data_IF_895307241552
#
_entry.id   IF_895307241552
#
_cell.length_a   1.000
_cell.length_b   1.000
_cell.length_c   1.000
_cell.angle_alpha   90.00
_cell.angle_beta   90.00
_cell.angle_gamma   90.00
#
_symmetry.space_group_name_H-M   'P 1'
#
loop_
_entity.id
_entity.type
_entity.pdbx_description
1 polymer ?
#
# COMPACT_ATOMS: atom_id res chain seq x y z
N UNK A 1 -10.88 0.23 -26.11
CA UNK A 1 -10.84 1.45 -26.45
C UNK A 1 -9.80 2.22 -25.40
N UNK A 2 -8.20 2.19 -25.21
CA UNK A 2 -7.68 2.85 -24.34
C UNK A 2 -7.54 4.24 -24.43
N UNK A 3 -7.82 5.37 -23.33
CA UNK A 3 -8.08 7.00 -23.36
C UNK A 3 -6.42 6.95 -22.78
N UNK A 4 -5.67 8.12 -22.96
CA UNK A 4 -4.78 8.45 -21.88
C UNK A 4 -5.02 10.13 -21.73
N UNK A 5 -5.60 10.75 -20.96
CA UNK A 5 -6.16 11.46 -20.47
C UNK A 5 -5.13 12.81 -20.21
N UNK A 6 -3.85 12.69 -20.57
CA UNK A 6 -2.82 13.72 -20.53
C UNK A 6 -1.34 12.68 -19.97
N UNK A 7 -0.24 13.47 -21.10
CA UNK A 7 0.94 12.85 -20.73
C UNK A 7 1.38 13.03 -19.31
N UNK A 8 1.24 13.83 -18.11
CA UNK A 8 1.29 13.20 -16.99
C UNK A 8 -0.16 12.75 -16.01
N UNK A 9 -0.28 12.60 -15.09
CA UNK A 9 -1.26 12.44 -14.28
C UNK A 9 -1.94 13.63 -13.93
N UNK A 10 -3.04 14.45 -13.94
CA UNK A 10 -3.45 15.45 -13.52
C UNK A 10 -5.11 15.22 -13.39
N UNK A 11 -5.17 15.12 -11.89
CA UNK A 11 -6.93 14.43 -11.66
C UNK A 11 -7.93 15.05 -12.37
N UNK A 12 -8.22 16.66 -12.34
CA UNK A 12 -9.22 17.66 -13.12
C UNK A 12 -9.06 16.80 -14.82
N UNK A 13 -7.77 16.71 -15.15
CA UNK A 13 -7.94 15.87 -16.79
C UNK A 13 -8.69 14.54 -17.22
N UNK A 14 -8.36 13.90 -15.95
CA UNK A 14 -8.99 12.76 -15.49
C UNK A 14 -10.13 12.56 -15.54
N UNK A 15 -11.00 13.86 -14.32
CA UNK A 15 -12.61 13.72 -14.16
C UNK A 15 -13.12 13.92 -15.79
N UNK A 16 -12.45 15.00 -16.57
CA UNK A 16 -13.24 15.65 -17.53
C UNK A 16 -13.11 14.97 -18.93
N UNK A 17 -12.00 13.55 -18.74
CA UNK A 17 -11.95 12.99 -19.90
C UNK A 17 -12.73 12.01 -19.52
N UNK A 18 -13.55 11.42 -18.49
CA UNK A 18 -14.26 10.36 -18.23
C UNK A 18 -15.40 10.45 -18.42
N UNK A 19 -15.64 12.29 -18.17
CA UNK A 19 -16.49 12.13 -19.16
C UNK A 19 -17.20 12.57 -20.14
N UNK A 20 -16.28 13.29 -20.73
CA UNK A 20 -16.45 13.20 -22.24
C UNK A 20 -16.06 12.15 -23.60
N UNK A 21 -15.21 10.82 -22.81
CA UNK A 21 -14.94 9.75 -23.38
C UNK A 21 -16.10 8.63 -22.77
N UNK A 22 -16.54 9.32 -22.29
CA UNK A 22 -17.83 8.07 -21.33
C UNK A 22 -17.25 6.43 -20.91
N UNK A 23 -16.17 7.11 -20.38
CA UNK A 23 -15.25 5.80 -19.91
C UNK A 23 -15.95 5.19 -19.18
N UNK A 24 -15.63 3.67 -19.25
CA UNK A 24 -16.51 2.47 -18.22
C UNK A 24 -15.36 2.02 -17.35
N UNK A 25 -14.12 2.68 -17.52
CA UNK A 25 -13.05 1.35 -16.59
C UNK A 25 -11.96 2.61 -16.45
N UNK A 26 -11.92 2.75 -14.86
CA UNK A 26 -10.51 3.72 -14.58
C UNK A 26 -9.45 2.56 -13.89
N UNK A 27 -8.14 2.88 -14.20
CA UNK A 27 -7.22 2.39 -14.04
C UNK A 27 -6.09 3.84 -12.81
N UNK A 28 -5.17 2.94 -11.45
CA UNK A 28 -5.01 3.90 -11.25
C UNK A 28 -4.17 3.39 -9.83
N UNK A 29 -2.96 4.23 -9.30
CA UNK A 29 -2.55 3.74 -7.91
C UNK A 29 -3.50 4.33 -6.92
N UNK A 30 -3.79 4.50 -5.62
CA UNK A 30 -4.09 4.72 -4.20
C UNK A 30 -4.24 6.07 -4.54
N UNK A 31 -3.17 7.15 -4.38
CA UNK A 31 -2.88 8.74 -4.56
C UNK A 31 -3.75 9.65 -5.58
N UNK A 32 -3.62 8.49 -6.97
CA UNK A 32 -4.11 9.39 -7.74
C UNK A 32 -6.20 9.02 -8.16
N UNK A 33 -6.53 8.34 -7.31
CA UNK A 33 -7.87 7.88 -6.50
C UNK A 33 -8.11 9.39 -5.24
N UNK A 34 -7.25 9.37 -4.59
CA UNK A 34 -7.74 9.85 -3.57
C UNK A 34 -7.19 11.72 -3.94
N UNK A 35 -6.73 11.91 -5.04
CA UNK A 35 -6.53 13.38 -5.95
C UNK A 35 -7.70 13.51 -6.53
N UNK A 36 -8.20 12.44 -7.05
CA UNK A 36 -9.74 13.05 -7.94
C UNK A 36 -10.99 13.05 -6.91
N UNK A 37 -10.79 11.96 -5.93
CA UNK A 37 -11.95 12.32 -5.27
C UNK A 37 -12.34 13.52 -4.04
N UNK A 38 -10.55 13.87 -4.22
CA UNK A 38 -10.26 15.31 -3.23
C UNK A 38 -10.66 16.42 -4.09
N UNK A 39 -10.90 16.50 -5.14
CA UNK A 39 -10.66 17.83 -6.18
C UNK A 39 -11.43 18.89 -6.24
N UNK A 40 -11.69 19.84 -5.59
CA UNK A 40 -12.68 20.94 -5.57
C UNK A 40 -13.69 20.55 -6.73
N UNK A 41 -13.84 20.35 -7.86
CA UNK A 41 -14.27 20.25 -8.88
C UNK A 41 -14.96 18.82 -9.20
N UNK A 42 -14.65 17.71 -8.29
CA UNK A 42 -15.49 16.36 -8.31
C UNK A 42 -16.61 16.38 -8.80
N UNK A 43 -17.57 16.74 -8.10
CA UNK A 43 -18.68 17.09 -7.96
C UNK A 43 -19.53 17.28 -9.40
N UNK A 44 -18.67 18.27 -9.97
CA UNK A 44 -19.25 18.63 -11.41
C UNK A 44 -19.20 17.86 -12.44
N UNK A 45 -18.61 16.10 -12.58
CA UNK A 45 -18.46 15.67 -13.44
C UNK A 45 -19.55 14.27 -12.78
N UNK A 46 -19.72 14.23 -14.53
CA UNK A 46 -20.67 12.92 -14.20
C UNK A 46 -20.02 11.67 -14.59
N UNK A 47 -19.37 10.97 -14.02
CA UNK A 47 -18.68 9.18 -13.70
C UNK A 47 -19.42 8.17 -13.51
N UNK A 48 -20.99 8.72 -14.13
CA UNK A 48 -22.16 7.69 -14.00
C UNK A 48 -22.06 6.12 -15.33
N UNK A 49 -21.01 6.67 -15.60
CA UNK A 49 -20.37 5.72 -17.58
C UNK A 49 -19.26 4.53 -16.27
N UNK A 50 -18.73 4.93 -15.46
CA UNK A 50 -17.99 4.28 -14.82
C UNK A 50 -18.55 2.68 -14.36
N UNK A 51 -18.31 1.42 -13.86
CA UNK A 51 -18.09 0.46 -13.66
C UNK A 51 -16.94 -0.13 -12.77
N UNK A 52 -15.77 -0.29 -12.91
CA UNK A 52 -14.99 -1.02 -12.94
C UNK A 52 -13.23 -0.66 -13.41
N UNK A 53 -12.59 -1.08 -12.61
CA UNK A 53 -11.05 -0.78 -13.30
C UNK A 53 -10.58 -1.40 -12.10
N UNK A 54 -8.63 -1.30 -12.00
CA UNK A 54 -8.00 -1.92 -11.03
C UNK A 54 -6.89 -0.62 -10.31
N UNK A 55 -7.62 -0.89 -8.65
CA UNK A 55 -6.53 0.19 -7.71
C UNK A 55 -5.41 -0.43 -7.59
N UNK A 56 -4.16 -0.24 -7.67
CA UNK A 56 -3.12 -1.23 -8.07
C UNK A 56 -1.24 -0.30 -7.63
N UNK A 57 -0.54 -1.12 -7.30
CA UNK A 57 1.18 -0.49 -7.33
C UNK A 57 1.49 0.28 -6.16
N UNK A 58 0.83 0.00 -5.00
CA UNK A 58 0.50 0.68 -3.42
C UNK A 58 -0.46 -0.29 -2.62
N UNK A 59 -0.56 -0.67 -1.45
CA UNK A 59 -1.25 -0.49 -0.71
C UNK A 59 -2.39 0.16 -1.07
N UNK A 60 -3.50 -0.39 -0.75
CA UNK A 60 -5.17 0.07 -1.36
C UNK A 60 -5.66 0.39 0.15
N UNK A 61 -5.76 1.73 0.52
CA UNK A 61 -6.42 1.91 2.01
C UNK A 61 -7.69 0.97 1.98
N UNK A 62 -8.56 0.54 2.78
CA UNK A 62 -9.92 0.08 2.78
C UNK A 62 -10.79 1.38 2.42
N UNK A 63 -11.12 2.28 3.23
CA UNK A 63 -11.73 3.74 2.95
C UNK A 63 -11.95 4.02 1.88
N UNK A 64 -10.66 4.29 1.04
CA UNK A 64 -10.56 4.66 -0.03
C UNK A 64 -10.93 3.94 -0.97
N UNK A 65 -11.06 2.79 -1.15
CA UNK A 65 -11.38 1.65 -1.73
C UNK A 65 -12.85 1.92 -1.80
N UNK A 66 -13.85 1.80 -0.45
CA UNK A 66 -14.85 2.63 -0.44
C UNK A 66 -15.92 3.47 -1.05
N UNK A 67 -14.95 4.67 -0.95
CA UNK A 67 -15.33 5.81 -1.33
C UNK A 67 -15.06 5.90 -3.13
N UNK A 68 -14.61 5.35 -3.61
CA UNK A 68 -14.30 4.41 -5.02
C UNK A 68 -15.52 3.99 -5.42
N UNK A 69 -15.98 3.12 -4.73
CA UNK A 69 -16.95 2.51 -4.88
C UNK A 69 -18.59 2.62 -4.82
N UNK A 70 -18.51 3.92 -4.15
CA UNK A 70 -19.44 4.75 -4.06
C UNK A 70 -19.85 6.40 -4.70
N UNK A 71 -18.57 7.24 -4.42
CA UNK A 71 -18.96 8.01 -4.67
C UNK A 71 -18.25 8.03 -6.77
N UNK A 72 -17.69 7.44 -7.20
CA UNK A 72 -16.77 7.13 -8.35
C UNK A 72 -17.92 5.95 -9.25
N UNK A 73 -18.56 5.42 -8.82
CA UNK A 73 -19.61 4.86 -9.37
C UNK A 73 -18.92 3.22 -10.25
N UNK A 74 -17.65 2.96 -9.14
CA UNK A 74 -16.72 1.81 -9.51
C UNK A 74 -17.35 0.18 -8.78
N UNK A 75 -18.68 0.11 -8.98
CA UNK A 75 -18.91 -1.18 -8.04
C UNK A 75 -18.08 -2.49 -8.15
N UNK A 76 -17.62 -2.65 -9.60
CA UNK A 76 -16.77 -3.56 -9.95
C UNK A 76 -15.14 -3.27 -10.00
N UNK A 77 -14.58 -2.40 -9.28
CA UNK A 77 -13.25 -2.17 -9.25
C UNK A 77 -12.30 -2.96 -8.35
N UNK A 78 -11.64 -3.47 -8.75
CA UNK A 78 -10.42 -4.61 -8.29
C UNK A 78 -9.48 -4.43 -7.90
N UNK A 79 -8.48 -5.04 -6.73
CA UNK A 79 -7.14 -4.95 -6.50
C UNK A 79 -6.51 -5.59 -6.96
N UNK A 80 -5.05 -5.33 -7.54
CA UNK A 80 -4.22 -6.45 -8.21
C UNK A 80 -3.10 -6.04 -7.03
N UNK A 81 -2.08 -7.15 -6.86
CA UNK A 81 -1.11 -7.50 -6.06
C UNK A 81 -0.03 -8.19 -7.06
N UNK A 82 1.27 -6.80 -7.18
CA UNK A 82 2.08 -7.85 -8.22
C UNK A 82 3.56 -6.93 -7.83
N UNK A 83 4.42 -7.34 -9.03
CA UNK A 83 5.55 -6.66 -8.82
C UNK A 83 6.56 -6.86 -10.25
N UNK A 84 6.52 -6.11 -10.85
CA UNK A 84 7.59 -6.07 -11.97
C UNK A 84 8.47 -7.46 -12.74
N UNK A 85 8.75 -7.86 -11.59
CA UNK A 85 9.68 -8.92 -11.56
C UNK A 85 8.60 -9.90 -11.51
N UNK A 86 7.43 -10.05 -11.32
CA UNK A 86 6.20 -10.91 -11.80
C UNK A 86 5.30 -10.81 -13.24
N UNK A 87 5.22 -9.82 -14.17
CA UNK A 87 5.03 -9.38 -15.22
C UNK A 87 3.26 -9.18 -14.91
N UNK A 88 2.65 -8.31 -14.46
CA UNK A 88 3.22 -7.92 -13.39
C UNK A 88 2.44 -8.57 -11.60
N UNK A 89 1.36 -9.29 -12.05
CA UNK A 89 0.20 -9.44 -11.24
C UNK A 89 0.61 -10.91 -10.64
N UNK A 90 0.63 -10.83 -9.44
CA UNK A 90 0.51 -12.47 -8.73
C UNK A 90 -0.68 -12.86 -8.16
N UNK A 91 -1.60 -12.12 -7.49
CA UNK A 91 -2.71 -11.69 -7.13
C UNK A 91 -3.97 -10.87 -7.53
N UNK A 92 -5.00 -11.15 -7.27
CA UNK A 92 -5.86 -9.85 -7.86
C UNK A 92 -7.37 -10.60 -7.35
N UNK A 93 -8.15 -9.23 -7.19
CA UNK A 93 -9.83 -9.25 -7.04
C UNK A 93 -10.41 -9.34 -7.53
N UNK A 94 -11.36 -10.86 -7.92
CA UNK A 94 -12.69 -10.60 -9.13
C UNK A 94 -13.54 -9.46 -8.65
N UNK A 95 -14.27 -9.33 -9.92
CA UNK A 95 -15.56 -8.23 -9.52
C UNK A 95 -16.54 -8.92 -8.98
N UNK A 96 -17.40 -9.67 -8.76
CA UNK A 96 -18.25 -10.58 -7.50
C UNK A 96 -17.54 -11.41 -6.69
N UNK A 97 -15.98 -11.12 -6.17
CA UNK A 97 -15.37 -11.23 -4.94
C UNK A 97 -16.57 -10.66 -3.38
N UNK A 98 -16.74 -10.84 -2.85
CA UNK A 98 -17.15 -10.46 -1.48
C UNK A 98 -16.78 -8.85 -1.03
N UNK A 99 -17.64 -7.98 -0.91
CA UNK A 99 -17.12 -6.83 -0.51
C UNK A 99 -15.95 -6.60 0.42
N UNK A 100 -16.39 -7.18 1.33
CA UNK A 100 -15.28 -7.45 2.36
C UNK A 100 -14.15 -7.80 2.27
N UNK A 101 -13.78 -8.83 1.19
CA UNK A 101 -12.68 -9.79 1.23
C UNK A 101 -11.59 -8.71 -0.20
N UNK A 102 -12.73 -8.20 -1.38
CA UNK A 102 -11.79 -7.31 -2.06
C UNK A 102 -11.57 -5.73 -1.42
N UNK A 103 -12.01 -5.12 -0.27
CA UNK A 103 -11.45 -4.10 0.07
C UNK A 103 -10.46 -4.38 1.16
N UNK A 104 -10.31 -5.67 1.47
CA UNK A 104 -9.03 -5.95 2.34
C UNK A 104 -8.14 -6.99 2.11
N UNK A 105 -7.81 -7.56 1.19
CA UNK A 105 -7.44 -8.29 0.61
C UNK A 105 -6.71 -7.69 -0.88
N UNK A 106 -5.88 -8.44 -1.35
CA UNK A 106 -5.42 -8.62 -2.84
C UNK A 106 -5.82 -9.76 -3.67
N UNK A 107 -6.81 -10.99 -2.98
CA UNK A 107 -7.85 -11.06 -4.17
C UNK A 107 -6.89 -12.76 -4.02
N UNK A 108 -7.27 -13.62 -4.94
CA UNK A 108 -6.73 -14.95 -5.00
C UNK A 108 -5.80 -15.21 -6.08
N UNK A 109 -4.68 -15.77 -5.78
CA UNK A 109 -3.70 -16.32 -6.70
C UNK A 109 -3.93 -16.03 -8.07
N UNK A 110 -3.28 -15.57 -9.33
CA UNK A 110 -3.73 -15.99 -10.42
C UNK A 110 -3.66 -17.32 -11.05
N UNK A 111 -4.67 -17.57 -12.41
CA UNK A 111 -4.86 -18.81 -12.49
C UNK A 111 -3.14 -19.70 -13.18
N UNK A 112 -2.87 -20.23 -13.34
CA UNK A 112 -1.08 -21.28 -13.75
C UNK A 112 0.06 -20.59 -12.34
N UNK A 113 -0.45 -19.70 -11.41
CA UNK A 113 0.82 -19.46 -10.45
C UNK A 113 0.60 -20.02 -9.36
N UNK A 114 1.34 -20.18 -8.60
CA UNK A 114 1.37 -20.84 -7.12
C UNK A 114 2.15 -20.12 -6.00
N UNK A 115 1.58 -19.83 -5.26
CA UNK A 115 2.11 -18.72 -4.13
C UNK A 115 1.89 -19.70 -3.05
N UNK A 116 3.74 -19.10 -1.91
CA UNK A 116 3.25 -19.65 -0.63
C UNK A 116 3.97 -18.93 0.19
N UNK A 117 3.59 -18.76 1.53
CA UNK A 117 4.32 -18.05 2.63
C UNK A 117 4.96 -18.33 3.34
N UNK A 118 6.41 -18.21 3.55
CA UNK A 118 7.11 -18.49 4.40
C UNK A 118 7.44 -17.70 5.43
N UNK A 119 8.31 -18.31 6.40
CA UNK A 119 8.79 -17.64 7.75
C UNK A 119 9.94 -17.37 6.87
N UNK A 120 10.46 -15.88 6.94
CA UNK A 120 11.58 -15.57 6.78
C UNK A 120 12.99 -15.87 6.67
N UNK A 121 12.65 -16.31 8.48
CA UNK A 121 14.23 -16.62 8.71
C UNK A 121 14.91 -18.37 8.42
N UNK A 122 13.78 -18.87 8.94
CA UNK A 122 13.63 -20.85 8.66
C UNK A 122 13.24 -20.74 6.81
N UNK A 123 12.68 -19.99 6.40
CA UNK A 123 12.15 -20.62 4.83
C UNK A 123 11.38 -21.45 4.90
N UNK A 124 10.82 -21.87 5.98
CA UNK A 124 9.24 -22.54 5.80
C UNK A 124 8.50 -22.43 6.19
N UNK A 125 7.27 -22.80 4.98
CA UNK A 125 6.03 -22.78 4.69
C UNK A 125 5.26 -22.48 6.15
N UNK A 126 4.68 -21.22 6.45
CA UNK A 126 3.73 -20.96 7.79
C UNK A 126 2.42 -21.81 7.33
N UNK A 127 1.88 -21.85 8.26
CA UNK A 127 0.39 -21.98 8.63
C UNK A 127 -0.40 -20.98 8.21
N UNK A 128 -2.07 -21.22 7.33
CA UNK A 128 -3.01 -20.38 7.09
C UNK A 128 -2.80 -19.76 8.27
N UNK A 129 -3.36 -18.03 8.08
CA UNK A 129 -3.34 -17.04 8.61
C UNK A 129 -2.42 -16.38 9.67
N UNK A 130 -1.07 -17.06 9.22
CA UNK A 130 -0.04 -16.56 9.96
C UNK A 130 1.10 -15.87 9.04
N UNK A 131 2.13 -14.80 9.43
CA UNK A 131 2.53 -13.66 8.74
C UNK A 131 3.82 -14.18 8.20
N UNK A 132 3.97 -14.22 7.25
CA UNK A 132 5.30 -14.50 6.78
C UNK A 132 5.64 -13.79 5.47
N UNK A 133 7.10 -14.06 4.57
CA UNK A 133 6.75 -13.46 3.03
C UNK A 133 6.30 -14.10 2.11
N UNK A 134 5.59 -13.52 1.12
CA UNK A 134 4.86 -13.81 -0.17
C UNK A 134 6.13 -14.41 -1.02
N UNK A 135 5.95 -15.51 -1.89
CA UNK A 135 6.39 -15.61 -2.51
C UNK A 135 5.83 -16.46 -3.66
N UNK A 136 6.14 -16.23 -4.80
CA UNK A 136 5.53 -16.06 -6.40
C UNK A 136 6.33 -17.25 -6.89
N UNK A 137 5.68 -18.15 -7.45
CA UNK A 137 6.19 -19.34 -8.99
C UNK A 137 5.27 -19.24 -10.26
N UNK A 138 5.63 -19.01 -10.79
CA UNK A 138 5.16 -19.77 -12.59
C UNK A 138 5.46 -19.02 -13.91
N UNK A 139 5.00 -18.65 -14.78
CA UNK A 139 5.03 -18.35 -15.86
C UNK A 139 5.29 -16.98 -16.12
N UNK A 140 5.43 -15.70 -15.16
CA UNK A 140 5.11 -14.46 -14.84
C UNK A 140 6.17 -13.99 -14.23
N UNK A 141 6.91 -15.06 -13.57
CA UNK A 141 8.07 -14.78 -12.83
C UNK A 141 9.26 -14.34 -14.09
N UNK A 142 9.95 -13.48 -13.45
CA UNK A 142 11.23 -13.01 -14.50
C UNK A 142 12.03 -14.13 -15.19
N UNK A 143 12.63 -14.12 -15.89
CA UNK A 143 14.27 -15.06 -15.94
C UNK A 143 15.18 -14.59 -14.97
N UNK A 144 15.36 -13.24 -14.83
CA UNK A 144 16.34 -12.74 -13.92
C UNK A 144 16.40 -11.16 -14.05
N UNK A 145 17.49 -10.69 -13.08
CA UNK A 145 18.22 -9.29 -13.58
C UNK A 145 18.85 -9.18 -14.60
N UNK A 146 18.77 -8.33 -15.78
CA UNK A 146 19.81 -8.28 -16.75
C UNK A 146 21.49 -8.32 -16.11
N UNK A 147 22.29 -8.98 -16.86
CA UNK A 147 23.69 -8.76 -16.20
C UNK A 147 24.15 -9.36 -14.71
N UNK A 148 23.12 -9.67 -13.91
CA UNK A 148 23.45 -9.77 -12.85
C UNK A 148 22.77 -10.73 -12.07
N UNK A 149 23.66 -11.88 -12.27
CA UNK A 149 23.13 -13.47 -11.89
C UNK A 149 23.04 -13.44 -10.28
N UNK A 150 23.92 -12.69 -9.25
CA UNK A 150 24.26 -12.99 -8.25
C UNK A 150 22.94 -12.72 -7.56
N UNK A 151 22.36 -11.00 -8.00
CA UNK A 151 20.97 -10.93 -7.27
C UNK A 151 19.90 -11.54 -8.32
N UNK A 152 19.88 -11.77 -9.03
CA UNK A 152 18.76 -13.21 -9.65
C UNK A 152 18.61 -14.52 -8.81
N UNK A 153 20.00 -15.06 -8.33
CA UNK A 153 19.71 -15.90 -7.20
C UNK A 153 19.48 -15.40 -5.83
N UNK A 154 19.38 -14.51 -5.58
CA UNK A 154 18.86 -13.95 -3.91
C UNK A 154 17.11 -14.18 -4.41
N UNK A 155 16.95 -13.39 -5.47
CA UNK A 155 15.31 -12.95 -5.73
C UNK A 155 14.87 -14.24 -6.08
N UNK A 156 15.13 -15.32 -6.97
CA UNK A 156 14.58 -16.61 -7.21
C UNK A 156 15.28 -17.62 -6.56
N UNK A 157 14.35 -18.58 -5.67
CA UNK A 157 15.23 -19.35 -5.03
C UNK A 157 15.33 -20.86 -5.88
N UNK A 158 15.75 -21.69 -5.42
CA UNK A 158 16.04 -23.07 -6.69
C UNK A 158 14.79 -23.78 -6.87
N UNK A 159 13.79 -23.56 -6.45
CA UNK A 159 12.62 -24.38 -6.48
C UNK A 159 12.06 -23.36 -7.74
N UNK A 160 12.37 -21.99 -8.00
CA UNK A 160 11.67 -21.09 -9.18
C UNK A 160 10.84 -19.97 -8.55
N UNK A 161 10.51 -20.24 -6.80
CA UNK A 161 9.80 -19.08 -6.38
C UNK A 161 10.46 -17.59 -6.09
N UNK A 162 9.65 -16.80 -6.51
CA UNK A 162 10.36 -15.80 -6.36
C UNK A 162 10.10 -15.00 -5.24
N UNK A 163 10.74 -14.42 -4.36
CA UNK A 163 11.20 -13.51 -3.36
C UNK A 163 10.40 -12.32 -3.16
N UNK A 164 9.31 -11.92 -2.55
CA UNK A 164 8.93 -10.32 -2.60
C UNK A 164 9.16 -9.19 -1.92
N UNK A 165 9.55 -9.68 -1.05
CA UNK A 165 10.26 -8.98 -0.14
C UNK A 165 9.16 -8.41 0.94
N UNK A 166 7.61 -8.52 0.06
CA UNK A 166 6.61 -8.37 0.83
C UNK A 166 5.33 -9.64 1.97
N UNK A 167 5.55 -9.07 3.43
CA UNK A 167 5.09 -9.99 3.92
C UNK A 167 3.73 -10.02 3.84
N UNK A 168 2.89 -11.42 4.39
CA UNK A 168 1.52 -11.55 4.27
C UNK A 168 0.96 -12.64 4.67
N UNK A 169 -0.37 -12.15 5.15
CA UNK A 169 -1.24 -13.58 4.99
C UNK A 169 -2.30 -14.26 4.64
N UNK A 170 -2.76 -15.49 4.48
CA UNK A 170 -3.71 -15.91 3.61
C UNK A 170 -4.51 -16.59 4.38
N UNK A 171 -5.85 -16.55 4.35
CA UNK A 171 -6.76 -16.90 4.99
C UNK A 171 -7.33 -18.28 4.10
N UNK A 172 -8.32 -18.90 5.09
CA UNK A 172 -8.48 -20.92 4.47
C UNK A 172 -8.86 -20.74 2.96
N UNK A 173 -9.57 -19.38 2.80
CA UNK A 173 -10.24 -19.57 1.57
C UNK A 173 -9.30 -19.38 0.58
N UNK A 174 -7.78 -18.63 0.54
CA UNK A 174 -6.86 -18.66 0.17
C UNK A 174 -6.50 -17.14 -0.31
N UNK A 175 -7.50 -16.44 0.25
CA UNK A 175 -7.33 -14.68 0.17
C UNK A 175 -6.17 -14.35 0.74
N UNK A 176 -5.22 -13.81 0.18
CA UNK A 176 -3.96 -12.58 0.60
C UNK A 176 -4.13 -11.44 0.95
N UNK A 177 -3.48 -11.16 2.42
CA UNK A 177 -3.87 -10.06 2.86
C UNK A 177 -2.47 -9.23 2.76
N UNK A 178 -1.45 -8.33 2.25
CA UNK A 178 0.14 -7.94 2.55
C UNK A 178 0.20 -6.81 3.47
N UNK A 179 0.59 -7.56 4.29
CA UNK A 179 0.71 -6.80 5.91
C UNK A 179 2.22 -5.59 5.90
N UNK A 180 2.88 -5.44 5.24
CA UNK A 180 3.66 -4.78 4.91
C UNK A 180 4.81 -5.51 4.00
N UNK A 181 6.36 -4.89 4.12
CA UNK A 181 6.94 -5.03 3.56
C UNK A 181 8.57 -5.62 4.98
N UNK A 182 9.48 -6.54 4.31
CA UNK A 182 10.35 -7.09 5.41
C UNK A 182 10.80 -5.65 5.75
N UNK A 183 11.84 -4.94 4.69
CA UNK A 183 12.20 -4.18 5.03
C UNK A 183 11.63 -2.66 5.54
N UNK A 184 10.41 -2.33 5.65
CA UNK A 184 9.74 -1.41 5.74
C UNK A 184 8.99 -1.72 7.84
N UNK A 185 9.21 -3.54 8.30
CA UNK A 185 8.54 -3.12 9.16
C UNK A 185 9.42 -2.45 10.29
N UNK A 186 8.68 -2.20 11.86
CA UNK A 186 9.50 -1.62 12.50
C UNK A 186 9.93 -2.50 13.93
N UNK A 187 10.95 -2.33 13.98
CA UNK A 187 11.42 -3.53 15.09
C UNK A 187 11.73 -2.77 16.43
N UNK A 188 10.41 -2.76 17.38
CA UNK A 188 10.36 -1.49 18.17
C UNK A 188 10.50 -2.02 19.84
N UNK A 189 11.46 -2.05 20.18
CA UNK A 189 11.67 -3.01 21.68
C UNK A 189 11.88 -4.52 21.91
N UNK A 190 12.15 -4.95 21.02
CA UNK A 190 12.02 -6.44 20.52
C UNK A 190 10.57 -7.03 19.43
N UNK A 191 9.56 -6.03 19.35
CA UNK A 191 8.19 -6.10 18.41
C UNK A 191 8.20 -6.03 17.39
N UNK A 192 7.54 -6.24 16.64
CA UNK A 192 7.66 -6.66 14.86
C UNK A 192 6.67 -5.61 14.95
N UNK A 193 6.50 -4.49 14.56
CA UNK A 193 5.43 -3.14 13.96
C UNK A 193 4.69 -2.90 12.75
N UNK A 194 4.13 -3.17 12.21
CA UNK A 194 3.66 -3.55 10.31
C UNK A 194 2.94 -2.17 10.27
N UNK A 195 4.07 -1.10 9.71
CA UNK A 195 3.58 0.50 9.61
C UNK A 195 1.99 0.43 8.97
N UNK A 196 1.80 -0.48 7.93
CA UNK A 196 0.45 -0.41 7.29
C UNK A 196 -0.78 -0.38 8.20
N UNK A 197 -0.62 -1.33 9.49
CA UNK A 197 -1.79 -1.52 10.04
C UNK A 197 -2.05 -0.51 10.67
N UNK A 198 -1.15 0.64 10.88
CA UNK A 198 -1.29 1.98 11.79
C UNK A 198 -1.90 2.70 10.88
N UNK A 199 -1.28 2.87 9.36
CA UNK A 199 -1.96 3.40 8.67
C UNK A 199 -3.19 3.12 8.23
N UNK A 200 -4.07 1.91 7.97
CA UNK A 200 -5.42 1.77 7.97
C UNK A 200 -6.14 1.94 9.17
N UNK A 201 -5.22 2.09 10.36
CA UNK A 201 -6.29 2.80 11.44
C UNK A 201 -6.75 4.44 11.21
N UNK A 202 -5.53 4.79 11.11
CA UNK A 202 -5.43 6.63 10.74
C UNK A 202 -6.19 6.77 9.67
N UNK A 203 -6.22 6.06 8.56
CA UNK A 203 -7.04 6.31 7.44
C UNK A 203 -8.82 6.44 7.90
N UNK A 204 -9.07 5.78 8.77
CA UNK A 204 -10.67 6.07 9.71
C UNK A 204 -10.70 7.83 10.70
N UNK A 205 -9.68 8.17 10.24
CA UNK A 205 -9.81 9.55 11.35
C UNK A 205 -10.41 10.46 10.06
N UNK A 206 -11.49 11.28 10.64
CA UNK A 206 -12.57 11.98 9.54
C UNK A 206 -11.44 13.00 8.96
N UNK A 207 -10.69 13.59 9.37
CA UNK A 207 -9.84 14.67 8.97
C UNK A 207 -8.34 14.78 8.25
N UNK A 208 -8.24 13.26 8.39
CA UNK A 208 -7.07 12.11 7.67
C UNK A 208 -7.44 12.38 6.14
N UNK A 209 -6.51 12.88 4.89
CA UNK A 209 -6.41 12.58 3.77
C UNK A 209 -5.71 11.39 3.66
N UNK A 210 -4.58 11.73 3.68
CA UNK A 210 -3.42 10.60 4.16
C UNK A 210 -2.53 10.50 4.87
N UNK A 211 -2.06 9.45 5.27
CA UNK A 211 -0.88 9.09 6.22
C UNK A 211 -0.06 7.63 5.84
N UNK A 212 1.46 8.25 5.76
CA UNK A 212 2.41 7.24 5.84
C UNK A 212 3.18 6.93 7.32
N UNK A 213 3.38 5.65 7.95
CA UNK A 213 4.12 5.53 8.73
C UNK A 213 5.39 4.52 8.54
N UNK A 214 6.34 4.97 9.58
CA UNK A 214 8.04 4.95 9.00
C UNK A 214 7.97 4.07 10.53
N UNK A 215 9.72 3.47 10.59
CA UNK A 215 10.33 3.64 11.36
C UNK A 215 11.05 4.24 11.54
N UNK A 216 11.75 5.22 12.80
CA UNK A 216 13.42 5.93 13.03
C UNK A 216 14.12 5.42 13.90
N UNK A 217 15.63 5.65 13.76
CA UNK A 217 16.33 4.87 14.88
C UNK A 217 15.64 5.79 16.45
N UNK A 218 15.81 4.84 17.35
CA UNK A 218 15.63 4.96 18.59
C UNK A 218 16.51 4.72 19.53
N UNK A 219 17.15 5.12 20.41
CA UNK A 219 18.31 4.76 21.59
C UNK A 219 17.43 3.59 22.42
N UNK A 220 16.43 3.95 22.93
CA UNK A 220 15.78 2.65 23.80
C UNK A 220 15.23 1.84 23.46
N UNK A 221 14.17 1.82 22.18
CA UNK A 221 13.45 0.82 21.34
C UNK A 221 14.18 0.22 20.26
N UNK A 222 15.27 0.66 19.59
CA UNK A 222 16.21 0.29 18.33
C UNK A 222 15.49 0.97 17.52
N UNK A 223 14.02 0.83 17.24
CA UNK A 223 13.54 1.90 16.26
C UNK A 223 12.01 2.39 17.35
N UNK A 224 11.65 4.04 16.54
CA UNK A 224 10.37 4.50 17.19
C UNK A 224 9.40 4.47 15.84
N UNK A 225 8.13 4.65 16.22
CA UNK A 225 7.35 5.00 15.03
C UNK A 225 7.14 6.44 14.58
N UNK A 226 7.24 7.10 13.62
CA UNK A 226 7.08 8.60 12.65
C UNK A 226 5.68 8.33 11.56
N UNK A 227 4.93 9.04 11.71
CA UNK A 227 3.36 9.05 11.13
C UNK A 227 3.80 10.47 10.18
N UNK A 228 3.49 10.33 8.66
CA UNK A 228 3.49 11.76 8.27
C UNK A 228 2.32 11.65 7.50
N UNK A 229 1.50 13.18 8.04
CA UNK A 229 -0.16 13.11 8.15
C UNK A 229 -0.21 14.16 7.00
N UNK A 230 -1.24 13.89 6.16
CA UNK A 230 -1.87 14.98 5.52
C UNK A 230 -3.29 15.16 5.85
N UNK A 231 -3.56 15.98 6.29
CA UNK A 231 -5.22 16.64 6.83
C UNK A 231 -5.76 16.96 5.29
N UNK A 232 -7.13 16.54 5.91
CA UNK A 232 -7.77 17.23 4.77
C UNK A 232 -8.03 18.69 4.25
N UNK A 233 -8.30 18.82 2.97
CA UNK A 233 -8.72 20.45 3.25
C UNK A 233 -9.98 21.02 3.60
N UNK A 234 -8.94 22.15 4.32
CA UNK A 234 -9.80 23.33 5.34
C UNK A 234 -9.94 22.33 6.51
N UNK A 235 -9.36 21.46 6.84
CA UNK A 235 -9.30 20.91 8.38
C UNK A 235 -8.00 21.05 8.88
N UNK A 236 -8.30 21.39 10.33
CA UNK A 236 -6.92 21.40 11.27
C UNK A 236 -6.81 20.10 12.31
N UNK A 237 -6.08 20.03 11.87
CA UNK A 237 -5.41 18.40 12.86
C UNK A 237 -4.00 18.56 13.32
N UNK A 238 -3.74 18.37 14.58
CA UNK A 238 -2.84 18.41 15.49
C UNK A 238 -2.27 17.55 15.93
N UNK A 239 -1.26 17.02 16.76
CA UNK A 239 -0.86 15.59 17.49
C UNK A 239 -2.04 15.45 18.55
N UNK A 240 -2.43 16.57 19.45
CA UNK A 240 -3.42 16.15 20.35
C UNK A 240 -4.36 15.36 19.63
N UNK A 241 -5.21 15.51 18.92
CA UNK A 241 -6.34 15.04 18.22
C UNK A 241 -5.98 13.92 17.18
N UNK A 242 -4.67 13.42 17.14
CA UNK A 242 -4.42 12.27 16.14
C UNK A 242 -4.07 10.88 17.42
N UNK A 243 -3.24 11.46 18.91
CA UNK A 243 -3.34 10.48 19.89
C UNK A 243 -4.79 10.25 20.54
N UNK A 244 -5.52 11.13 20.72
CA UNK A 244 -6.76 11.00 21.18
C UNK A 244 -7.77 10.36 20.40
N UNK A 245 -7.18 9.95 19.07
CA UNK A 245 -8.08 9.12 18.71
C UNK A 245 -7.02 8.13 18.85
N UNK A 246 -6.30 7.53 18.85
CA UNK A 246 -5.31 6.08 19.08
C UNK A 246 -5.94 5.79 20.27
N UNK A 247 -5.69 6.82 21.17
CA UNK A 247 -6.33 6.17 22.62
C UNK A 247 -6.92 5.29 23.14
N UNK A 248 -6.33 3.87 23.30
CA UNK A 248 -7.51 2.81 23.92
C UNK A 248 -7.96 1.70 22.93
N UNK A 249 -7.67 2.79 21.41
CA UNK A 249 -8.42 1.74 20.44
C UNK A 249 -6.84 0.96 19.36
N UNK A 250 -5.71 1.44 19.68
CA UNK A 250 -4.85 0.25 19.10
C UNK A 250 -3.61 0.34 20.40
N UNK A 251 -2.93 -0.70 20.34
CA UNK A 251 -1.77 -1.07 21.63
C UNK A 251 -0.89 0.46 21.60
N UNK A 252 -0.80 0.58 22.78
CA UNK A 252 -0.01 1.61 22.81
C UNK A 252 1.52 1.69 22.14
N UNK A 253 2.22 0.86 21.74
CA UNK A 253 3.56 0.41 21.40
C UNK A 253 3.27 0.65 19.58
N UNK A 254 1.97 1.10 19.21
CA UNK A 254 1.45 0.99 17.87
C UNK A 254 1.64 2.65 17.55
N UNK A 255 1.15 3.44 18.98
CA UNK A 255 1.00 4.62 18.52
C UNK A 255 2.31 5.54 18.23
N UNK A 256 2.25 6.09 17.26
CA UNK A 256 3.20 6.66 16.43
C UNK A 256 3.60 7.87 17.43
N UNK A 257 5.08 7.73 17.56
CA UNK A 257 5.84 8.86 18.78
C UNK A 257 5.88 10.09 18.27
N UNK A 258 6.65 10.39 16.75
CA UNK A 258 6.42 11.39 16.05
C UNK A 258 5.44 11.53 15.01
N UNK A 259 4.99 12.75 15.31
CA UNK A 259 4.09 13.20 14.21
C UNK A 259 4.44 14.22 13.25
N UNK A 260 4.55 13.91 12.09
CA UNK A 260 4.23 15.35 11.12
C UNK A 260 3.36 15.67 10.77
N UNK A 261 2.90 17.12 10.07
CA UNK A 261 2.20 17.44 8.96
C UNK A 261 2.83 17.97 8.19
N UNK A 262 2.21 17.19 6.78
CA UNK A 262 2.99 17.92 5.54
C UNK A 262 1.67 17.90 4.59
N UNK A 263 2.31 18.69 3.48
CA UNK A 263 1.21 18.78 2.41
C UNK A 263 1.45 18.35 1.29
N UNK A 264 2.66 17.16 1.30
CA UNK A 264 2.77 16.22 -0.34
C UNK A 264 3.78 15.31 0.49
N UNK A 265 3.95 14.12 0.21
CA UNK A 265 4.84 12.93 0.15
C UNK A 265 5.90 12.95 -0.53
N UNK A 266 7.57 12.61 -1.05
CA UNK A 266 7.96 12.35 -1.49
C UNK A 266 7.28 10.93 -2.49
N UNK A 267 7.41 11.86 -3.64
CA UNK A 267 6.46 10.31 -4.82
C UNK A 267 7.80 9.85 -5.55
N UNK A 268 7.73 8.68 -6.40
CA UNK A 268 8.36 8.63 -7.63
C UNK A 268 7.27 9.14 -9.09
N UNK A 269 7.60 9.23 -9.94
CA UNK A 269 7.73 9.64 -11.14
C UNK A 269 5.47 8.98 -11.48
N UNK A 270 5.75 8.15 -11.24
CA UNK A 270 5.05 6.75 -11.16
C UNK A 270 3.57 6.98 -9.86
N UNK A 271 3.67 8.26 -9.02
CA UNK A 271 2.95 8.17 -8.09
C UNK A 271 2.85 7.55 -6.80
N UNK A 272 4.23 6.73 -6.63
CA UNK A 272 4.49 5.69 -5.63
C UNK A 272 5.23 6.72 -4.14
N UNK A 273 4.51 6.78 -3.23
CA UNK A 273 5.24 7.15 -2.03
C UNK A 273 6.71 6.30 -1.72
N UNK A 274 7.85 7.40 -1.10
CA UNK A 274 9.12 6.90 -1.02
C UNK A 274 9.66 6.99 0.07
N UNK A 275 8.98 5.82 1.00
CA UNK A 275 8.92 5.77 2.47
C UNK A 275 10.71 5.90 3.15
N UNK A 276 11.04 5.31 2.45
CA UNK A 276 12.98 5.36 2.80
C UNK A 276 13.04 6.80 2.54
N UNK A 277 12.57 7.69 2.10
CA UNK A 277 12.87 9.28 1.98
C UNK A 277 12.10 10.12 3.31
N UNK A 278 10.91 9.44 3.35
CA UNK A 278 10.66 9.82 4.54
C UNK A 278 11.26 9.54 5.78
N UNK A 279 11.80 8.45 5.71
CA UNK A 279 12.62 7.78 6.64
C UNK A 279 13.66 8.89 7.09
N UNK A 280 14.68 9.56 6.23
CA UNK A 280 15.58 10.04 5.81
C UNK A 280 15.32 11.28 6.44
N UNK A 281 14.62 12.13 5.83
CA UNK A 281 14.02 13.44 6.09
C UNK A 281 14.03 13.68 7.64
N UNK A 282 13.20 12.43 8.40
CA UNK A 282 12.83 12.80 9.96
C UNK A 282 14.10 12.23 10.41
N UNK A 283 15.00 11.42 10.26
CA UNK A 283 16.22 11.16 10.64
C UNK A 283 16.96 12.43 10.48
N UNK A 284 17.13 13.40 9.27
CA UNK A 284 17.69 14.68 9.78
C UNK A 284 17.33 15.47 10.46
N UNK A 285 16.21 15.81 10.52
CA UNK A 285 15.39 16.62 11.18
C UNK A 285 15.40 16.20 12.81
N UNK A 286 15.53 14.88 13.04
CA UNK A 286 15.32 14.61 14.59
C UNK A 286 16.75 14.57 14.90
N UNK A 287 17.83 14.39 14.15
CA UNK A 287 19.26 14.40 14.22
C UNK A 287 19.58 13.07 15.14
N UNK A 288 19.27 12.01 14.72
CA UNK A 288 19.26 10.50 14.84
C UNK A 288 19.85 9.99 13.75
N UNK A 289 21.03 9.27 14.37
CA UNK A 289 21.94 8.96 13.47
C UNK A 289 21.98 7.15 13.74
N UNK A 290 21.82 6.37 12.92
CA UNK A 290 21.67 4.87 12.94
C UNK A 290 23.18 4.51 14.12
N UNK A 291 22.54 3.67 14.89
CA UNK A 291 23.32 3.41 15.62
C UNK A 291 23.72 1.74 14.55
N UNK A 292 24.99 1.31 14.05
CA UNK A 292 25.56 0.53 13.89
C UNK A 292 25.63 -0.28 15.17
N UNK A 293 24.65 -1.12 15.23
CA UNK A 293 24.67 -2.36 16.23
C UNK A 293 25.69 -3.90 15.68
N UNK A 294 26.51 -3.50 16.79
CA UNK A 294 27.77 -4.50 16.12
C UNK A 294 27.21 -6.11 16.12
#
# INVERSE_FOLDING_TARGET
CIVYPNDAFDALTVLQTVQAEKCTGLHGVPTMFIAELDHPDFAKYDLSTLRTGIMAGSPCPIEVMKRVQADMNMAEVTIAYGMTETSPVSCQSSTDTPLDKRVSTVGLVQPHLEIKIIDPDSGQTVPRGATGELCTKGYSVMQGYWGDDARTREAIDAEGFMHTGDLATMDDEGYVNIVGRIKDMVIRGGENVYPREIEEFLYRHPQIQDVQVVGVPDQKFGEELCAWIIAKPGQTLDEAGVREFCKGKIAHYKVPRYLKFVDAFPMTITGKIQKFRIRELMQEELGLSEQKTA
#
